data_IF_995045609352
#
_entry.id   IF_995045609352
#
_cell.length_a   1.000
_cell.length_b   1.000
_cell.length_c   1.000
_cell.angle_alpha   90.00
_cell.angle_beta   90.00
_cell.angle_gamma   90.00
#
_symmetry.space_group_name_H-M   'P 1'
#
loop_
_entity.id
_entity.type
_entity.pdbx_description
1 polymer ?
#
# COMPACT_ATOMS: atom_id res chain seq x y z
N UNK A 1 22.99 -13.34 -10.76
CA UNK A 1 21.86 -13.96 -10.56
C UNK A 1 20.43 -13.08 -9.96
N UNK A 2 20.99 -12.59 -8.93
CA UNK A 2 19.91 -11.98 -7.61
C UNK A 2 19.52 -10.46 -8.35
N UNK A 3 20.74 -10.17 -9.00
CA UNK A 3 20.67 -8.37 -9.54
C UNK A 3 19.18 -8.84 -10.72
N UNK A 4 19.48 -9.77 -11.50
CA UNK A 4 18.74 -9.96 -12.69
C UNK A 4 17.30 -10.18 -12.31
N UNK A 5 17.08 -11.15 -11.21
CA UNK A 5 15.44 -11.25 -10.89
C UNK A 5 15.13 -9.71 -9.97
N UNK A 6 15.92 -9.54 -9.46
CA UNK A 6 15.51 -8.31 -8.84
C UNK A 6 14.97 -7.26 -9.76
N UNK A 7 15.51 -6.93 -10.89
CA UNK A 7 15.43 -6.20 -12.04
C UNK A 7 14.26 -6.87 -12.67
N UNK A 8 13.87 -8.20 -13.06
CA UNK A 8 12.73 -8.86 -13.87
C UNK A 8 11.59 -8.21 -12.99
N UNK A 9 11.63 -8.73 -11.50
CA UNK A 9 10.80 -8.48 -10.40
C UNK A 9 10.24 -7.46 -10.17
N UNK A 10 11.20 -6.24 -10.44
CA UNK A 10 10.79 -4.84 -10.30
C UNK A 10 10.13 -4.36 -11.57
N UNK A 11 10.13 -4.87 -12.94
CA UNK A 11 9.64 -4.56 -14.12
C UNK A 11 8.31 -5.32 -14.03
N UNK A 12 7.63 -6.38 -14.02
CA UNK A 12 6.92 -6.92 -13.55
C UNK A 12 6.04 -6.09 -12.40
N UNK A 13 6.27 -5.60 -11.87
CA UNK A 13 5.51 -5.08 -10.48
C UNK A 13 4.81 -3.51 -11.07
N UNK A 14 6.04 -2.88 -11.76
CA UNK A 14 5.76 -1.90 -12.52
C UNK A 14 5.03 -2.09 -13.83
N UNK A 15 4.97 -3.54 -14.54
CA UNK A 15 3.25 -3.38 -15.48
C UNK A 15 2.25 -4.12 -14.49
N UNK A 16 2.21 -4.41 -13.64
CA UNK A 16 1.17 -4.54 -13.02
C UNK A 16 0.59 -3.35 -12.44
N UNK A 17 1.51 -2.68 -12.34
CA UNK A 17 0.67 -1.18 -11.41
C UNK A 17 0.01 -0.32 -12.26
N UNK A 18 1.01 -0.35 -14.18
CA UNK A 18 0.37 0.57 -15.28
C UNK A 18 -1.19 -0.51 -15.93
N UNK A 19 -1.12 -1.50 -15.48
CA UNK A 19 -2.50 -2.21 -15.89
C UNK A 19 -3.72 -1.84 -14.66
N UNK A 20 -3.62 -1.65 -13.43
CA UNK A 20 -4.20 -1.46 -12.73
C UNK A 20 -4.46 0.57 -12.63
N UNK A 21 -3.53 1.12 -12.83
CA UNK A 21 -3.53 2.66 -13.04
C UNK A 21 -4.40 2.42 -14.80
N UNK A 22 -4.21 2.02 -15.86
CA UNK A 22 -5.48 1.79 -16.78
C UNK A 22 -6.68 1.09 -16.23
N UNK A 23 -6.64 0.12 -15.68
CA UNK A 23 -8.12 -0.08 -15.41
C UNK A 23 -8.83 1.18 -14.53
N UNK A 24 -8.32 1.55 -13.54
CA UNK A 24 -8.73 3.12 -12.91
C UNK A 24 -9.29 3.83 -13.78
N UNK A 25 -8.13 4.58 -14.95
CA UNK A 25 -8.42 4.93 -15.88
C UNK A 25 -10.09 4.81 -16.43
N UNK A 26 -10.38 3.55 -17.18
CA UNK A 26 -10.93 2.96 -17.71
C UNK A 26 -12.34 3.59 -17.04
N UNK A 27 -12.67 2.82 -15.88
CA UNK A 27 -13.91 3.23 -14.93
C UNK A 27 -13.82 4.44 -14.76
N UNK A 28 -12.85 5.48 -14.60
CA UNK A 28 -13.25 6.64 -14.22
C UNK A 28 -13.61 7.52 -15.68
N UNK A 29 -13.06 7.02 -16.69
CA UNK A 29 -13.69 7.50 -18.17
C UNK A 29 -15.20 7.49 -18.88
N UNK A 30 -15.37 5.96 -18.23
CA UNK A 30 -16.48 5.45 -18.36
C UNK A 30 -17.87 6.70 -17.62
N UNK A 31 -17.57 7.15 -16.39
CA UNK A 31 -18.35 7.88 -16.04
C UNK A 31 -18.42 9.40 -16.24
N UNK A 32 -17.48 9.48 -17.31
CA UNK A 32 -17.03 11.51 -17.51
C UNK A 32 -16.00 11.75 -16.80
N UNK A 33 -15.00 11.54 -16.29
CA UNK A 33 -14.58 11.84 -15.74
C UNK A 33 -12.80 11.96 -16.65
N UNK A 34 -11.81 12.66 -16.17
CA UNK A 34 -10.67 12.80 -17.01
C UNK A 34 -9.55 11.69 -16.71
N UNK A 35 -9.51 10.96 -18.14
CA UNK A 35 -8.66 10.14 -18.33
C UNK A 35 -7.02 10.12 -17.46
N UNK A 36 -6.30 10.97 -17.67
CA UNK A 36 -4.70 11.44 -17.18
C UNK A 36 -5.01 11.47 -15.51
N UNK A 37 -6.44 12.46 -15.25
CA UNK A 37 -6.26 12.41 -13.59
C UNK A 37 -6.05 11.31 -13.16
N UNK A 38 -6.72 10.35 -13.31
CA UNK A 38 -7.20 8.88 -12.99
C UNK A 38 -6.52 7.88 -13.48
N UNK A 39 -5.81 7.98 -14.50
CA UNK A 39 -4.14 7.25 -14.67
C UNK A 39 -3.80 7.90 -13.82
N UNK A 40 -3.14 9.00 -13.73
CA UNK A 40 -2.32 9.24 -12.69
C UNK A 40 -2.55 9.04 -11.04
N UNK A 41 -3.80 9.67 -10.36
CA UNK A 41 -4.27 8.70 -9.10
C UNK A 41 -3.59 7.12 -9.29
N UNK A 42 -4.29 6.52 -10.10
CA UNK A 42 -3.98 4.79 -9.93
C UNK A 42 -2.75 4.63 -9.97
N UNK A 43 -1.49 5.40 -10.27
CA UNK A 43 -0.24 4.76 -10.16
C UNK A 43 0.65 5.69 -9.27
N UNK A 44 0.06 6.99 -8.41
CA UNK A 44 0.33 7.63 -7.48
C UNK A 44 0.21 6.84 -5.94
N UNK A 45 -1.37 6.72 -6.19
CA UNK A 45 -2.02 6.19 -4.90
C UNK A 45 -0.92 4.62 -4.09
N UNK A 46 -0.55 3.45 -5.04
CA UNK A 46 0.19 2.68 -4.04
C UNK A 46 1.25 3.33 -3.52
N UNK A 47 1.70 4.04 -4.24
CA UNK A 47 3.20 5.22 -2.95
C UNK A 47 2.30 6.03 -1.84
N UNK A 48 1.82 6.73 -2.10
CA UNK A 48 0.97 7.73 -1.04
C UNK A 48 0.03 5.94 0.18
N UNK A 49 -0.31 4.76 -0.51
CA UNK A 49 -0.95 4.14 0.35
C UNK A 49 -0.02 3.71 1.41
N UNK A 50 0.96 3.69 0.97
CA UNK A 50 2.21 3.26 2.35
C UNK A 50 2.58 4.28 3.21
N UNK A 51 2.70 5.37 2.80
CA UNK A 51 2.52 6.21 4.41
C UNK A 51 1.18 6.44 4.96
N UNK A 52 -0.04 6.12 4.35
CA UNK A 52 -1.19 5.90 5.20
C UNK A 52 -1.16 4.39 5.60
N UNK A 53 -0.62 3.65 5.52
CA UNK A 53 -0.52 2.08 6.31
C UNK A 53 0.37 2.48 7.44
N UNK A 54 1.48 3.18 7.37
CA UNK A 54 2.55 3.42 8.33
C UNK A 54 1.44 4.50 9.46
N UNK A 55 0.99 5.32 8.92
CA UNK A 55 0.02 6.43 10.21
C UNK A 55 -0.85 5.49 10.86
N UNK A 56 -1.64 4.84 10.20
CA UNK A 56 -2.50 4.20 10.61
C UNK A 56 -2.17 2.94 11.55
N UNK A 57 -0.67 2.25 11.01
CA UNK A 57 -0.36 1.36 12.17
C UNK A 57 0.37 2.50 13.68
N UNK A 58 1.10 3.53 13.13
CA UNK A 58 1.55 4.25 14.38
C UNK A 58 0.46 4.05 15.12
N UNK A 59 -1.00 4.78 14.98
CA UNK A 59 -1.31 5.45 15.27
C UNK A 59 -3.15 4.37 16.68
N UNK A 60 -2.93 3.29 15.83
CA UNK A 60 -3.03 1.78 16.15
C UNK A 60 -2.19 1.86 17.31
N UNK A 61 -0.92 1.39 17.37
CA UNK A 61 -0.14 1.14 18.27
C UNK A 61 -0.28 2.10 19.63
N UNK A 62 -0.01 3.61 19.10
CA UNK A 62 -0.88 4.53 20.57
C UNK A 62 -1.92 4.47 21.17
N UNK A 63 -2.92 4.28 20.35
CA UNK A 63 -4.74 3.61 20.40
C UNK A 63 -4.21 2.60 22.06
N UNK A 64 -3.33 1.51 20.70
CA UNK A 64 -3.16 0.42 22.26
C UNK A 64 -2.34 0.56 23.37
N UNK A 65 -1.63 1.33 23.15
CA UNK A 65 -0.72 1.86 24.50
C UNK A 65 -1.50 2.61 25.19
N UNK A 66 -2.40 3.27 25.16
CA UNK A 66 -3.14 4.82 25.89
C UNK A 66 -4.46 3.31 26.21
N UNK A 67 -5.05 2.41 25.75
CA UNK A 67 -5.89 1.31 26.15
C UNK A 67 -4.86 0.54 27.31
N UNK A 68 -3.69 0.36 27.12
CA UNK A 68 -3.16 -0.50 28.17
C UNK A 68 -2.57 0.37 29.31
N UNK A 69 -2.95 1.57 29.13
CA UNK A 69 -2.59 1.88 30.63
C UNK A 69 -0.99 2.35 31.04
N UNK A 70 -0.04 1.73 30.34
CA UNK A 70 1.20 1.51 30.82
C UNK A 70 1.39 -0.01 30.98
N UNK A 71 1.01 -1.20 31.27
CA UNK A 71 1.00 -2.58 30.96
C UNK A 71 1.81 -2.25 29.75
N UNK A 72 3.35 -3.23 29.73
CA UNK A 72 3.83 -3.95 29.01
C UNK A 72 3.04 -4.97 28.16
N UNK A 73 3.64 -4.74 26.52
CA UNK A 73 2.96 -5.59 25.55
C UNK A 73 3.32 -6.97 26.04
N UNK A 74 2.06 -7.47 25.66
CA UNK A 74 2.03 -9.33 26.52
C UNK A 74 3.04 -9.59 25.50
N UNK A 75 4.19 -10.07 25.85
CA UNK A 75 5.42 -11.38 25.18
C UNK A 75 4.91 -12.28 24.31
N UNK A 76 4.18 -11.93 22.87
CA UNK A 76 4.25 -13.19 22.66
C UNK A 76 4.88 -14.65 22.20
N UNK A 77 3.89 -15.65 22.81
CA UNK A 77 4.54 -16.94 22.97
C UNK A 77 4.87 -17.57 21.68
N UNK A 78 6.38 -18.28 21.92
CA UNK A 78 6.73 -19.26 20.52
C UNK A 78 6.00 -19.65 19.45
N UNK A 79 5.30 -19.65 18.64
CA UNK A 79 4.07 -20.24 18.68
C UNK A 79 3.28 -19.62 17.46
N UNK A 80 2.88 -18.12 17.99
CA UNK A 80 1.94 -17.28 17.46
C UNK A 80 2.33 -16.64 16.08
N UNK A 81 2.42 -17.25 14.48
CA UNK A 81 2.89 -16.58 13.81
C UNK A 81 1.78 -16.42 13.35
#
# INVERSE_FOLDING_TARGET
MLLLTAILGAIALLIIDLLLASVTMYIAYSHGHSRGKWFLLGMVLPFISIFIALAVAIRDEQRAKAARGGAPKPVSEPGEF
#
